data_IF_159715984129
#
_entry.id   IF_159715984129
#
_cell.length_a   1.000
_cell.length_b   1.000
_cell.length_c   1.000
_cell.angle_alpha   90.00
_cell.angle_beta   90.00
_cell.angle_gamma   90.00
#
_symmetry.space_group_name_H-M   'P 1'
#
loop_
_entity.id
_entity.type
_entity.pdbx_description
1 polymer ?
#
# COMPACT_ATOMS: atom_id res chain seq x y z
N UNK A 1 41.33 6.19 24.89
CA UNK A 1 40.51 5.62 23.58
C UNK A 1 41.58 5.93 22.62
N UNK A 2 41.83 4.67 21.38
CA UNK A 2 42.24 5.16 20.37
C UNK A 2 41.06 5.83 19.92
N UNK A 3 41.45 7.05 19.01
CA UNK A 3 39.99 7.39 18.57
C UNK A 3 40.28 7.03 16.90
N UNK A 4 41.55 6.39 16.33
CA UNK A 4 41.15 4.82 15.10
C UNK A 4 40.15 3.85 15.41
N UNK A 5 39.97 3.11 16.79
CA UNK A 5 39.18 2.22 17.68
C UNK A 5 37.53 2.79 17.66
N UNK A 6 37.46 4.02 17.97
CA UNK A 6 36.15 4.60 17.62
C UNK A 6 35.28 4.93 16.68
N UNK A 7 36.62 4.86 15.33
CA UNK A 7 36.04 5.41 14.33
C UNK A 7 35.38 4.38 13.55
N UNK A 8 36.51 2.94 13.64
CA UNK A 8 35.93 1.74 13.00
C UNK A 8 34.37 1.13 13.83
N UNK A 9 34.38 0.97 14.84
CA UNK A 9 33.14 0.69 15.77
C UNK A 9 31.74 1.68 15.36
N UNK A 10 32.06 2.67 14.98
CA UNK A 10 31.07 3.80 14.43
C UNK A 10 30.27 3.06 13.49
N UNK A 11 31.31 3.09 12.42
CA UNK A 11 31.35 2.51 10.77
C UNK A 11 30.50 1.12 10.94
N UNK A 12 30.53 0.58 12.08
CA UNK A 12 30.52 -0.67 11.41
C UNK A 12 28.76 -0.74 12.46
N UNK A 13 28.43 0.35 13.30
CA UNK A 13 27.14 0.82 14.15
C UNK A 13 26.63 0.80 13.06
N UNK A 14 26.73 2.13 12.17
CA UNK A 14 25.81 2.68 10.94
C UNK A 14 25.78 2.00 9.98
N UNK A 15 26.35 0.68 9.48
CA UNK A 15 26.29 -0.46 8.72
C UNK A 15 25.21 -1.28 9.05
N UNK A 16 25.41 -1.93 10.09
CA UNK A 16 24.42 -2.36 11.17
C UNK A 16 22.57 -1.63 10.68
N UNK A 17 22.66 -0.54 11.39
CA UNK A 17 21.84 0.37 11.02
C UNK A 17 21.32 0.38 10.20
N UNK A 18 21.76 0.89 8.91
CA UNK A 18 21.45 0.59 7.61
C UNK A 18 20.43 -1.11 7.19
N UNK A 19 20.73 -1.90 7.47
CA UNK A 19 20.26 -3.03 7.70
C UNK A 19 19.44 -3.16 8.31
N UNK A 20 19.07 -2.75 9.46
CA UNK A 20 18.06 -2.98 10.71
C UNK A 20 16.63 -2.15 9.49
N UNK A 21 17.21 -1.08 8.93
CA UNK A 21 16.11 -0.27 8.31
C UNK A 21 15.34 -1.06 7.02
N UNK A 22 16.34 -2.00 6.30
CA UNK A 22 15.38 -2.71 5.31
C UNK A 22 14.67 -4.05 5.78
N UNK A 23 14.88 -4.51 6.89
CA UNK A 23 14.08 -5.34 7.43
C UNK A 23 13.11 -5.19 7.79
N UNK A 24 12.97 -3.71 8.48
CA UNK A 24 12.14 -3.14 9.43
C UNK A 24 10.78 -2.77 7.76
N UNK A 25 11.43 -2.45 7.13
CA UNK A 25 10.42 -2.28 5.77
C UNK A 25 9.72 -3.43 5.08
N UNK A 26 9.52 -4.51 5.32
CA UNK A 26 9.16 -5.41 5.08
C UNK A 26 7.98 -6.24 6.29
N UNK A 27 7.85 -5.66 7.43
CA UNK A 27 7.15 -5.85 8.73
C UNK A 27 5.80 -4.81 8.91
N UNK A 28 5.89 -3.53 8.10
CA UNK A 28 4.76 -2.65 8.04
C UNK A 28 3.70 -3.39 6.93
N UNK A 29 2.83 -4.35 6.97
CA UNK A 29 1.97 -5.27 5.91
C UNK A 29 0.76 -4.62 6.07
N UNK A 30 1.01 -3.10 5.27
CA UNK A 30 0.30 -2.01 5.06
C UNK A 30 -0.90 -2.96 4.28
N UNK A 31 -1.79 -3.43 4.59
CA UNK A 31 -2.96 -3.91 3.73
C UNK A 31 -3.90 -2.63 3.27
N UNK A 32 -3.60 -2.32 2.42
CA UNK A 32 -4.87 -1.30 1.86
C UNK A 32 -5.98 -2.10 1.48
N UNK A 33 -7.41 -2.05 2.27
CA UNK A 33 -8.88 -2.41 1.63
C UNK A 33 -9.68 -1.80 1.08
N UNK A 34 -9.67 -2.08 -0.07
CA UNK A 34 -10.35 -1.60 -0.61
C UNK A 34 -11.97 -1.67 -0.60
N UNK A 35 -12.77 -0.94 -0.61
CA UNK A 35 -14.44 -1.57 -0.44
C UNK A 35 -15.39 -0.29 -1.10
N UNK A 36 -15.85 -1.29 -1.88
CA UNK A 36 -17.02 -0.91 -3.28
C UNK A 36 -18.40 -1.18 -3.62
N UNK A 37 -19.19 -0.56 -3.96
CA UNK A 37 -20.95 -1.06 -4.26
C UNK A 37 -20.64 -1.66 -5.98
N UNK A 38 -21.81 -2.21 -5.96
CA UNK A 38 -22.24 -2.51 -7.79
C UNK A 38 -23.41 -2.54 -7.57
N UNK A 39 -24.02 -1.58 -8.29
CA UNK A 39 -25.42 -1.30 -8.70
C UNK A 39 -25.72 -1.18 -10.22
N UNK A 40 -27.07 -1.57 -10.22
CA UNK A 40 -27.81 -1.53 -11.66
C UNK A 40 -28.18 -0.06 -12.00
N UNK A 41 -27.46 0.75 -12.65
CA UNK A 41 -28.07 1.89 -13.35
C UNK A 41 -29.65 2.17 -13.93
N UNK A 42 -30.58 1.51 -13.28
CA UNK A 42 -32.11 1.24 -14.33
C UNK A 42 -31.96 2.62 -15.24
N UNK A 43 -31.89 4.00 -14.34
CA UNK A 43 -32.36 5.15 -15.31
C UNK A 43 -31.08 5.71 -15.88
N UNK A 44 -30.16 5.16 -15.82
CA UNK A 44 -29.15 5.51 -17.21
C UNK A 44 -28.57 7.32 -17.11
N UNK A 45 -28.65 7.20 -15.21
CA UNK A 45 -28.36 8.65 -14.69
C UNK A 45 -26.90 8.64 -14.56
N UNK A 46 -26.52 7.52 -14.81
CA UNK A 46 -24.97 8.11 -14.75
C UNK A 46 -24.15 7.83 -13.13
N UNK A 47 -25.02 7.95 -12.03
CA UNK A 47 -25.07 8.01 -10.42
C UNK A 47 -26.44 7.07 -9.70
N UNK A 48 -25.48 6.78 -8.83
CA UNK A 48 -26.75 5.99 -7.64
C UNK A 48 -27.90 7.03 -7.22
N UNK A 49 -28.89 6.22 -7.32
CA UNK A 49 -29.84 6.63 -6.62
C UNK A 49 -31.03 5.79 -5.43
N UNK A 50 -31.57 6.07 -5.14
CA UNK A 50 -32.61 5.40 -4.42
C UNK A 50 -33.55 3.80 -5.30
N UNK A 51 -33.57 4.37 -6.50
CA UNK A 51 -34.06 3.24 -7.14
C UNK A 51 -33.16 2.78 -7.68
N UNK A 52 -31.49 2.30 -7.67
CA UNK A 52 -30.47 1.62 -7.92
C UNK A 52 -30.83 0.60 -7.54
N UNK A 53 -30.16 -0.87 -8.28
CA UNK A 53 -30.44 -1.92 -7.52
C UNK A 53 -28.96 -2.72 -7.46
N UNK A 54 -29.00 -2.91 -6.13
CA UNK A 54 -27.36 -3.53 -6.01
C UNK A 54 -27.51 -5.26 -6.12
N UNK A 55 -26.13 -5.60 -6.83
CA UNK A 55 -26.08 -6.57 -7.97
C UNK A 55 -24.98 -7.67 -6.71
N UNK A 56 -25.48 -8.04 -5.87
CA UNK A 56 -24.62 -9.26 -4.82
C UNK A 56 -23.58 -10.40 -5.42
N UNK A 57 -22.61 -10.48 -5.15
CA UNK A 57 -21.61 -11.71 -5.73
C UNK A 57 -21.32 -11.40 -7.05
N UNK A 58 -20.88 -10.51 -7.67
CA UNK A 58 -20.28 -9.98 -8.30
C UNK A 58 -19.10 -9.86 -8.35
N UNK A 59 -18.69 -10.25 -9.45
CA UNK A 59 -16.66 -10.23 -9.46
C UNK A 59 -16.10 -9.14 -9.81
N UNK A 60 -15.59 -8.42 -9.37
CA UNK A 60 -14.84 -7.13 -9.73
C UNK A 60 -13.10 -7.18 -10.35
N UNK A 61 -12.53 -6.58 -11.25
CA UNK A 61 -11.36 -6.41 -11.15
C UNK A 61 -11.03 -5.38 -11.09
N UNK A 62 -9.89 -5.26 -9.86
CA UNK A 62 -9.09 -4.24 -9.91
C UNK A 62 -7.64 -4.25 -11.10
N UNK A 63 -6.93 -3.18 -11.23
CA UNK A 63 -5.99 -2.99 -12.59
C UNK A 63 -5.05 -1.84 -11.68
N UNK A 64 -4.09 -2.27 -11.32
CA UNK A 64 -3.00 -0.93 -11.00
C UNK A 64 -1.94 -0.49 -12.55
N UNK A 65 -1.90 0.53 -12.54
CA UNK A 65 -1.38 1.25 -14.06
C UNK A 65 -0.20 2.12 -13.78
N UNK A 66 1.02 1.81 -14.12
CA UNK A 66 1.82 3.24 -13.93
C UNK A 66 1.94 4.71 -14.41
N UNK A 67 1.42 5.34 -13.53
CA UNK A 67 1.08 6.98 -13.83
C UNK A 67 1.08 7.15 -15.17
N UNK A 68 0.53 8.06 -15.91
CA UNK A 68 0.48 8.68 -17.01
C UNK A 68 1.71 9.42 -17.27
N UNK A 69 2.13 9.65 -18.36
CA UNK A 69 3.24 10.56 -18.76
C UNK A 69 2.91 11.98 -18.49
#
# INVERSE_FOLDING_TARGET
MSTKSSITVLAFAFCFLSLLSFAYSNTTDDKIYLTGLVYCDNCQLKSMTEMSKMIPGTTVRLECREGGT
#
